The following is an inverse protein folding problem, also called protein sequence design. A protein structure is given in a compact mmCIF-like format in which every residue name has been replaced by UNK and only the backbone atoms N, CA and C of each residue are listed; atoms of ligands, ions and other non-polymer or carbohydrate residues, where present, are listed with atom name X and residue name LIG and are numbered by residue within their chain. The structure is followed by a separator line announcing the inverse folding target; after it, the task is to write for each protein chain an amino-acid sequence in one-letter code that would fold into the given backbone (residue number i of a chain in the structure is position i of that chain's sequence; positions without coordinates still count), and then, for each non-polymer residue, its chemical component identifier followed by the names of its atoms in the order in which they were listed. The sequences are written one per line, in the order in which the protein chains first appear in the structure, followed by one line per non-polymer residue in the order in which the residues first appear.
data_IF_092330408691
#
_entry.id   IF_092330408691
#
_cell.length_a   1.000
_cell.length_b   1.000
_cell.length_c   1.000
_cell.angle_alpha   90.00
_cell.angle_beta   90.00
_cell.angle_gamma   90.00
#
_symmetry.space_group_name_H-M   'P 1'
#
loop_
_entity.id
_entity.type
_entity.pdbx_description
1 polymer ?
#
# COMPACT_ATOMS: atom_id res chain seq x y z
N UNK A 1 -20.76 -1.37 -17.64
CA UNK A 1 -19.29 -0.99 -16.76
C UNK A 1 -18.62 -0.05 -18.35
N UNK A 2 -18.36 -0.47 -19.54
CA UNK A 2 -17.75 0.25 -20.33
C UNK A 2 -18.35 1.51 -21.23
N UNK A 3 -19.68 1.26 -20.98
CA UNK A 3 -20.77 1.80 -21.33
C UNK A 3 -20.62 3.46 -20.58
N UNK A 4 -20.52 3.54 -19.21
CA UNK A 4 -20.46 4.56 -18.35
C UNK A 4 -18.78 5.28 -17.88
N UNK A 5 -18.36 4.31 -18.53
CA UNK A 5 -17.09 4.79 -18.53
C UNK A 5 -16.37 5.84 -19.74
N UNK A 6 -17.25 5.49 -20.71
CA UNK A 6 -16.88 6.51 -21.71
C UNK A 6 -18.03 7.98 -21.85
N UNK A 7 -19.11 7.88 -21.09
CA UNK A 7 -19.59 9.13 -20.59
C UNK A 7 -18.86 9.95 -19.96
N UNK A 8 -18.19 9.51 -18.47
CA UNK A 8 -17.37 9.52 -18.11
C UNK A 8 -16.05 11.04 -18.52
N UNK A 9 -15.26 10.09 -19.67
CA UNK A 9 -14.41 10.80 -20.20
C UNK A 9 -14.74 11.75 -21.22
N UNK A 10 -15.84 11.56 -21.99
CA UNK A 10 -16.51 12.85 -22.48
C UNK A 10 -16.85 14.43 -21.90
N UNK A 11 -17.13 14.15 -20.67
CA UNK A 11 -17.28 15.32 -19.79
C UNK A 11 -16.13 15.73 -19.62
N UNK A 12 -15.22 15.50 -19.38
CA UNK A 12 -14.00 15.91 -19.09
C UNK A 12 -13.17 16.83 -20.06
N UNK A 13 -13.56 16.26 -21.24
CA UNK A 13 -12.89 17.12 -22.49
C UNK A 13 -13.30 18.11 -22.85
N UNK A 14 -14.55 18.53 -22.44
CA UNK A 14 -15.05 20.10 -22.09
C UNK A 14 -14.35 21.25 -21.78
N UNK A 15 -13.44 21.07 -20.42
CA UNK A 15 -12.53 22.13 -19.83
C UNK A 15 -12.13 22.52 -20.26
N UNK A 16 -12.10 23.31 -21.78
CA UNK A 16 -10.88 24.52 -22.11
C UNK A 16 -10.28 25.26 -20.91
N UNK A 17 -8.83 25.54 -20.62
CA UNK A 17 -8.41 26.06 -19.95
C UNK A 17 -8.54 27.98 -20.27
N UNK A 18 -9.72 28.08 -19.10
CA UNK A 18 -9.33 29.60 -18.53
C UNK A 18 -8.41 30.61 -18.71
N UNK A 19 -8.30 31.07 -20.26
CA UNK A 19 -7.66 32.73 -20.57
C UNK A 19 -8.10 33.36 -19.18
N UNK A 20 -7.46 33.80 -18.26
CA UNK A 20 -7.68 35.20 -17.29
C UNK A 20 -6.69 36.21 -18.57
N UNK A 21 -7.52 36.81 -18.97
CA UNK A 21 -6.89 38.07 -19.56
C UNK A 21 -7.63 39.16 -18.68
N UNK A 22 -6.69 40.21 -17.66
CA UNK A 22 -6.98 40.89 -16.97
C UNK A 22 -7.07 42.29 -18.02
N UNK A 23 -7.95 42.67 -17.99
CA UNK A 23 -8.14 44.19 -18.59
C UNK A 23 -9.27 44.78 -18.67
N UNK A 24 -10.27 45.59 -18.16
CA UNK A 24 -11.57 46.24 -18.33
C UNK A 24 -12.59 45.66 -18.52
N UNK A 25 -13.25 45.91 -17.88
CA UNK A 25 -15.03 44.74 -17.85
C UNK A 25 -15.79 44.96 -18.74
N UNK A 26 -15.82 43.98 -19.82
CA UNK A 26 -16.76 43.56 -20.48
C UNK A 26 -18.25 42.89 -19.96
N UNK A 27 -19.11 43.83 -18.68
CA UNK A 27 -19.91 42.99 -18.10
C UNK A 27 -20.24 41.97 -18.60
N UNK A 28 -20.75 42.44 -20.04
CA UNK A 28 -21.87 41.60 -20.96
C UNK A 28 -21.01 40.44 -21.19
N UNK A 29 -19.89 40.35 -21.57
CA UNK A 29 -19.11 38.74 -21.52
C UNK A 29 -19.11 38.01 -20.00
N UNK A 30 -19.04 38.92 -19.16
CA UNK A 30 -19.41 38.13 -17.80
C UNK A 30 -21.09 37.58 -17.40
N UNK A 31 -21.77 38.39 -18.33
CA UNK A 31 -23.14 37.86 -18.21
C UNK A 31 -23.07 36.21 -18.83
N UNK A 32 -23.12 36.57 -19.98
CA UNK A 32 -22.81 35.57 -21.19
C UNK A 32 -21.86 34.37 -20.38
N UNK A 33 -20.88 34.13 -19.55
CA UNK A 33 -20.26 32.98 -19.05
C UNK A 33 -20.71 32.98 -18.09
N UNK A 34 -21.69 33.58 -17.29
CA UNK A 34 -22.78 33.19 -16.46
C UNK A 34 -24.01 32.19 -16.57
N UNK A 35 -24.47 32.73 -17.84
CA UNK A 35 -25.45 31.78 -18.43
C UNK A 35 -25.49 30.74 -18.61
N UNK A 36 -23.81 30.94 -19.38
CA UNK A 36 -23.54 29.32 -19.97
C UNK A 36 -23.43 28.43 -18.88
N UNK A 37 -22.75 28.59 -17.60
CA UNK A 37 -22.79 27.93 -16.39
C UNK A 37 -23.55 27.60 -15.74
N UNK A 38 -24.62 28.36 -15.87
CA UNK A 38 -26.37 28.10 -15.65
C UNK A 38 -26.75 27.23 -16.10
N UNK A 39 -26.42 27.26 -17.28
CA UNK A 39 -27.28 25.83 -18.33
C UNK A 39 -26.22 24.42 -18.11
N UNK A 40 -24.69 24.64 -17.97
CA UNK A 40 -24.17 23.29 -17.75
C UNK A 40 -24.82 22.87 -16.23
N UNK A 41 -24.87 23.48 -15.63
CA UNK A 41 -25.31 23.02 -14.41
C UNK A 41 -26.73 22.04 -14.38
N UNK A 42 -27.22 23.38 -15.47
CA UNK A 42 -29.25 22.43 -15.62
C UNK A 42 -29.06 21.36 -16.05
N UNK A 43 -27.53 20.80 -17.18
CA UNK A 43 -27.81 19.76 -17.48
C UNK A 43 -27.29 18.79 -16.45
N UNK A 44 -25.90 19.03 -15.94
CA UNK A 44 -25.44 17.84 -14.37
C UNK A 44 -26.82 17.64 -13.84
N UNK A 45 -27.48 18.33 -13.48
CA UNK A 45 -28.71 18.32 -12.34
C UNK A 45 -29.59 17.29 -13.28
N UNK A 46 -29.86 17.46 -14.77
CA UNK A 46 -30.48 16.78 -15.44
C UNK A 46 -29.81 15.49 -15.38
N UNK A 47 -28.77 15.36 -15.80
CA UNK A 47 -28.01 14.16 -15.86
C UNK A 47 -28.25 13.15 -14.44
N UNK A 48 -27.68 13.64 -13.11
CA UNK A 48 -28.02 13.38 -11.86
C UNK A 48 -29.34 12.68 -11.34
N UNK A 49 -30.43 13.67 -11.87
CA UNK A 49 -31.84 13.20 -12.01
C UNK A 49 -32.20 11.37 -12.65
N UNK A 50 -31.48 11.67 -13.96
CA UNK A 50 -31.83 10.71 -14.69
C UNK A 50 -31.33 9.30 -13.79
N UNK A 51 -30.11 9.27 -13.29
CA UNK A 51 -29.59 8.28 -13.03
C UNK A 51 -29.80 7.95 -11.57
N UNK A 52 -30.10 8.98 -10.44
CA UNK A 52 -30.56 8.57 -9.54
C UNK A 52 -31.85 7.38 -8.88
N UNK A 53 -32.74 7.45 -10.02
CA UNK A 53 -33.43 6.11 -9.63
C UNK A 53 -33.01 4.89 -10.41
N UNK A 54 -31.78 4.94 -11.11
CA UNK A 54 -31.24 3.97 -11.15
C UNK A 54 -30.55 3.35 -10.19
N UNK A 55 -29.90 4.25 -9.31
CA UNK A 55 -28.95 4.14 -7.95
C UNK A 55 -30.33 3.58 -6.92
N UNK A 56 -30.60 4.63 -6.86
CA UNK A 56 -31.61 3.89 -5.62
C UNK A 56 -33.04 2.80 -5.98
N UNK A 57 -33.14 1.91 -7.13
CA UNK A 57 -33.52 1.02 -7.25
C UNK A 57 -32.48 -0.38 -7.05
N UNK A 58 -31.13 0.02 -7.44
CA UNK A 58 -30.24 -0.75 -6.73
C UNK A 58 -30.51 -1.09 -5.76
N UNK A 59 -30.45 -0.24 -4.77
CA UNK A 59 -30.47 -0.31 -3.15
C UNK A 59 -31.98 -0.60 -2.97
N UNK A 60 -33.12 -0.30 -4.18
CA UNK A 60 -34.54 -1.43 -3.44
C UNK A 60 -34.63 -2.55 -4.29
N UNK A 61 -34.22 -3.25 -4.85
CA UNK A 61 -33.81 -4.58 -5.15
C UNK A 61 -34.30 -5.14 -4.32
N UNK A 62 -35.10 -6.03 -4.26
CA UNK A 62 -35.72 -6.83 -3.10
C UNK A 62 -34.71 -7.33 -2.28
N UNK A 63 -34.29 -7.13 -1.07
CA UNK A 63 -33.82 -7.67 0.05
C UNK A 63 -35.00 -8.91 0.01
N UNK A 64 -35.20 -9.90 -0.52
CA UNK A 64 -35.63 -10.71 -0.27
C UNK A 64 -34.28 -11.37 0.67
N UNK A 65 -33.96 -11.41 1.97
CA UNK A 65 -33.49 -11.52 2.88
C UNK A 65 -33.78 -12.77 2.79
N UNK A 66 -32.85 -13.25 1.70
CA UNK A 66 -32.28 -14.71 1.67
C UNK A 66 -31.29 -14.58 3.17
N UNK A 67 -31.54 -15.08 4.17
CA UNK A 67 -30.78 -15.00 5.40
C UNK A 67 -29.62 -15.97 4.77
N UNK A 68 -28.55 -14.87 4.78
CA UNK A 68 -27.08 -15.47 4.52
C UNK A 68 -27.12 -16.58 5.82
N UNK A 69 -26.70 -17.62 5.67
CA UNK A 69 -26.31 -18.15 7.04
C UNK A 69 -25.23 -17.73 7.44
N UNK A 70 -25.48 -17.53 8.75
CA UNK A 70 -24.40 -16.54 9.47
C UNK A 70 -22.92 -17.12 9.08
N UNK A 71 -21.90 -16.90 8.03
CA UNK A 71 -20.54 -16.95 7.82
C UNK A 71 -20.27 -17.29 9.23
N UNK A 72 -19.94 -18.78 9.27
CA UNK A 72 -19.27 -19.28 10.27
C UNK A 72 -17.91 -18.82 9.96
N UNK A 73 -17.71 -17.56 11.04
CA UNK A 73 -16.40 -16.99 11.03
C UNK A 73 -15.44 -18.16 10.49
N UNK A 74 -14.76 -18.15 9.09
CA UNK A 74 -13.60 -18.75 8.69
C UNK A 74 -12.56 -19.10 9.74
N UNK A 75 -11.88 -20.33 10.47
CA UNK A 75 -10.93 -19.57 11.43
C UNK A 75 -9.59 -19.45 10.33
N UNK A 76 -9.28 -18.16 11.17
CA UNK A 76 -8.13 -17.06 10.53
C UNK A 76 -7.24 -18.71 9.92
N UNK A 77 -6.72 -17.97 8.28
CA UNK A 77 -6.03 -18.67 7.68
C UNK A 77 -4.78 -18.76 8.61
N UNK A 78 -3.97 -19.80 8.52
CA UNK A 78 -2.34 -20.36 9.37
C UNK A 78 -1.58 -20.13 7.96
N UNK A 79 -0.20 -19.54 8.12
CA UNK A 79 0.62 -19.70 7.23
C UNK A 79 2.48 -20.11 7.92
N UNK A 80 2.59 -20.83 7.40
CA UNK A 80 4.40 -21.11 7.76
C UNK A 80 5.54 -20.44 6.97
N UNK A 81 6.02 -19.74 7.11
CA UNK A 81 7.47 -18.97 6.60
C UNK A 81 9.07 -19.07 7.14
N UNK A 82 9.90 -19.11 6.63
CA UNK A 82 11.16 -19.19 7.18
C UNK A 82 11.50 -17.14 7.16
N UNK A 83 12.41 -17.09 8.33
CA UNK A 83 12.69 -15.44 8.60
C UNK A 83 14.03 -15.64 8.26
N UNK A 84 14.50 -16.74 7.93
CA UNK A 84 16.21 -17.19 7.91
C UNK A 84 16.87 -15.74 6.91
N UNK A 85 18.12 -15.22 6.73
CA UNK A 85 18.18 -14.18 6.36
C UNK A 85 17.92 -12.74 5.89
N UNK A 86 15.95 -12.98 6.33
CA UNK A 86 15.42 -11.40 6.42
C UNK A 86 15.64 -10.71 7.43
N UNK A 87 15.37 -9.49 6.60
CA UNK A 87 15.70 -8.27 7.51
C UNK A 87 14.82 -8.34 8.79
N UNK A 88 15.14 -8.38 10.05
CA UNK A 88 14.46 -8.06 10.57
C UNK A 88 14.69 -6.91 12.18
N UNK A 89 13.84 -6.05 13.00
CA UNK A 89 14.40 -5.28 14.00
C UNK A 89 13.24 -6.13 15.53
N UNK A 90 14.06 -5.93 16.60
CA UNK A 90 13.51 -5.94 17.74
C UNK A 90 13.86 -7.44 18.10
N UNK A 91 13.93 -8.46 19.27
CA UNK A 91 14.42 -9.62 20.03
C UNK A 91 13.30 -10.25 20.13
N UNK A 92 11.60 -10.47 19.98
CA UNK A 92 10.90 -11.21 20.74
C UNK A 92 10.85 -12.43 20.03
N UNK A 93 10.51 -13.41 20.56
CA UNK A 93 9.64 -14.85 20.26
C UNK A 93 8.83 -14.65 19.09
N UNK A 94 7.58 -13.98 19.60
CA UNK A 94 6.42 -13.18 19.06
C UNK A 94 6.74 -12.46 17.72
N UNK A 95 6.70 -13.22 16.20
CA UNK A 95 7.19 -12.06 15.06
C UNK A 95 6.30 -12.03 14.39
N UNK A 96 5.81 -10.57 13.52
CA UNK A 96 5.16 -10.19 12.88
C UNK A 96 6.22 -10.18 11.62
N UNK A 97 5.69 -11.08 10.90
CA UNK A 97 6.47 -10.74 9.25
C UNK A 97 5.23 -10.32 8.45
N UNK A 98 5.93 -9.34 7.30
CA UNK A 98 5.18 -8.63 6.78
C UNK A 98 5.81 -8.76 5.43
N UNK A 99 4.78 -9.29 4.50
CA UNK A 99 5.28 -9.33 2.89
C UNK A 99 4.40 -7.92 2.28
N UNK A 100 5.70 -7.27 1.59
CA UNK A 100 5.06 -5.57 1.07
C UNK A 100 5.91 -5.29 -0.21
N UNK A 101 5.29 -3.75 -0.63
CA UNK A 101 5.81 -3.47 -2.06
C UNK A 101 6.45 -2.28 -1.16
N UNK A 102 7.03 -1.51 -1.14
CA UNK A 102 7.32 -0.28 -1.41
C UNK A 102 6.57 0.97 -2.17
N UNK A 103 6.18 0.66 -3.53
CA UNK A 103 5.29 1.81 -4.22
C UNK A 103 3.82 1.03 -3.65
N UNK A 104 3.35 0.40 -2.95
CA UNK A 104 2.29 -0.33 -2.23
C UNK A 104 1.26 1.08 -1.47
N UNK A 105 0.57 1.69 -1.96
CA UNK A 105 -0.18 2.73 -1.07
C UNK A 105 -0.77 2.08 0.29
N UNK A 106 -1.04 1.43 -0.14
CA UNK A 106 -1.32 0.22 1.56
C UNK A 106 -0.32 0.23 2.50
N UNK A 107 1.00 -0.24 1.52
CA UNK A 107 1.91 -0.41 2.48
C UNK A 107 2.32 1.10 3.26
N UNK A 108 2.33 1.83 2.53
CA UNK A 108 3.17 3.14 3.01
C UNK A 108 1.81 3.56 4.44
N UNK A 109 0.48 3.46 3.88
CA UNK A 109 0.16 3.74 5.38
C UNK A 109 0.21 2.71 6.10
N UNK A 110 -0.07 1.78 6.22
CA UNK A 110 0.80 1.12 7.39
C UNK A 110 1.95 1.37 8.17
N UNK A 111 3.05 1.92 7.29
CA UNK A 111 4.60 1.88 7.83
C UNK A 111 4.39 3.26 8.50
N UNK A 112 3.68 4.38 7.91
CA UNK A 112 3.25 5.46 8.41
C UNK A 112 2.60 5.77 9.72
N UNK A 113 1.52 4.86 9.74
CA UNK A 113 0.15 4.63 11.16
C UNK A 113 0.64 3.67 12.13
N UNK A 114 -0.16 2.45 11.66
CA UNK A 114 -0.01 1.44 12.47
C UNK A 114 1.61 0.69 12.81
N UNK A 115 2.55 0.56 12.11
CA UNK A 115 3.84 0.37 11.95
C UNK A 115 4.72 1.33 13.37
N UNK A 116 4.32 2.13 13.26
CA UNK A 116 5.42 3.44 14.47
C UNK A 116 4.27 3.07 15.61
N UNK A 117 3.48 2.84 15.87
CA UNK A 117 2.82 2.58 17.04
C UNK A 117 3.25 0.92 17.44
N UNK A 118 3.45 0.36 16.81
CA UNK A 118 3.59 -1.28 17.09
C UNK A 118 5.48 -1.17 16.99
N UNK A 119 5.98 -0.11 16.56
CA UNK A 119 7.47 -0.45 16.87
C UNK A 119 7.93 0.39 18.62
N UNK A 120 7.17 1.36 18.37
CA UNK A 120 6.94 1.79 20.24
C UNK A 120 6.82 0.77 21.31
N UNK A 121 5.89 -0.12 21.28
CA UNK A 121 5.21 -0.48 22.25
C UNK A 121 5.82 -1.79 22.44
N UNK A 122 6.04 -2.35 20.91
CA UNK A 122 6.38 -3.66 21.28
C UNK A 122 7.78 -4.28 20.80
N UNK A 123 8.17 -3.83 19.81
CA UNK A 123 8.86 -3.57 19.03
C UNK A 123 10.43 -3.47 19.66
N UNK A 124 10.38 -2.34 20.31
CA UNK A 124 11.77 -1.73 20.78
C UNK A 124 11.44 -1.69 22.51
N UNK A 125 10.46 -2.41 22.69
CA UNK A 125 10.45 -3.35 24.12
C UNK A 125 10.80 -4.76 23.98
N UNK A 126 11.16 -5.32 23.04
CA UNK A 126 11.43 -6.47 22.72
C UNK A 126 10.47 -7.32 22.89
N UNK A 127 9.16 -7.18 23.07
CA UNK A 127 8.06 -7.98 23.04
C UNK A 127 7.70 -8.64 21.64
N UNK A 128 7.99 -7.78 20.92
CA UNK A 128 8.04 -8.16 19.31
C UNK A 128 9.12 -8.20 18.12
N UNK A 129 9.42 -9.58 17.42
CA UNK A 129 10.11 -8.58 16.39
C UNK A 129 9.16 -9.01 15.00
N UNK A 130 9.72 -7.84 14.35
CA UNK A 130 9.50 -7.54 12.78
C UNK A 130 10.23 -7.85 11.45
N UNK A 131 9.91 -8.68 10.74
CA UNK A 131 10.27 -9.33 10.02
C UNK A 131 10.12 -8.86 8.38
N UNK A 132 10.54 -8.24 7.46
CA UNK A 132 10.10 -7.33 6.06
C UNK A 132 10.80 -8.37 5.21
N UNK A 133 9.46 -8.61 4.22
CA UNK A 133 9.52 -9.65 3.33
C UNK A 133 9.32 -9.00 1.67
N UNK A 134 10.79 -9.01 1.15
CA UNK A 134 9.83 -8.19 -0.22
C UNK A 134 8.62 -8.97 -1.05
N UNK A 135 7.75 -8.25 -1.57
CA UNK A 135 6.48 -8.64 -2.59
C UNK A 135 6.38 -7.54 -3.60
N UNK A 136 7.14 -7.46 -4.19
CA UNK A 136 7.15 -6.48 -5.49
C UNK A 136 5.99 -6.84 -6.60
N UNK A 137 4.71 -6.24 -6.06
CA UNK A 137 3.73 -6.63 -7.51
C UNK A 137 3.96 -5.68 -9.03
N UNK A 138 3.53 -6.66 -9.63
CA UNK A 138 4.02 -6.58 -11.05
C UNK A 138 3.29 -5.66 -12.04
N UNK A 139 2.76 -4.55 -11.55
CA UNK A 139 2.30 -3.09 -12.27
C UNK A 139 2.95 -2.43 -11.55
N UNK A 140 3.56 -2.35 -10.52
CA UNK A 140 4.57 -1.32 -9.76
C UNK A 140 5.93 -1.45 -10.36
N UNK A 141 6.20 -0.40 -11.41
CA UNK A 141 7.39 -0.36 -12.11
C UNK A 141 9.05 -0.38 -11.28
N UNK A 142 8.80 0.26 -10.15
CA UNK A 142 9.92 0.80 -9.04
C UNK A 142 10.10 -0.49 -8.14
N UNK A 143 8.97 -0.77 -8.06
CA UNK A 143 9.08 -1.81 -6.69
C UNK A 143 9.89 -2.97 -6.49
N UNK A 144 10.46 -3.52 -7.58
CA UNK A 144 11.59 -4.59 -7.95
C UNK A 144 13.09 -3.87 -7.17
N UNK A 145 13.21 -2.21 -8.00
CA UNK A 145 13.93 -1.46 -8.03
C UNK A 145 14.24 -1.16 -6.62
N UNK A 146 13.23 -1.09 -5.54
CA UNK A 146 13.18 -0.01 -4.48
C UNK A 146 13.67 -1.41 -3.24
N UNK A 147 13.57 -3.34 -3.81
CA UNK A 147 14.01 -3.80 -3.25
C UNK A 147 14.92 -4.20 -2.92
N UNK A 148 16.00 -3.77 -4.40
CA UNK A 148 16.78 -4.23 -4.29
C UNK A 148 18.27 -3.02 -3.49
N UNK A 149 17.39 -2.02 -3.45
CA UNK A 149 18.03 -0.67 -3.28
C UNK A 149 18.02 -0.85 -1.50
N UNK A 150 16.94 -1.21 -0.90
CA UNK A 150 17.30 -1.50 0.62
C UNK A 150 18.23 -2.69 0.94
N UNK A 151 18.24 -3.65 -0.17
CA UNK A 151 18.91 -4.97 0.34
C UNK A 151 20.26 -4.08 0.22
N UNK A 152 20.73 -3.50 -1.16
CA UNK A 152 22.13 -2.59 -0.99
C UNK A 152 22.27 -2.09 0.26
N UNK A 153 21.83 -1.31 0.26
CA UNK A 153 21.94 -0.34 1.70
C UNK A 153 21.98 -0.85 3.15
N UNK A 154 21.32 -1.91 2.85
CA UNK A 154 21.95 -3.18 3.89
C UNK A 154 22.97 -3.68 3.93
N UNK A 155 24.56 -3.56 3.00
CA UNK A 155 25.37 -4.09 3.27
C UNK A 155 26.40 -3.05 3.77
N UNK A 156 25.52 -1.59 4.43
CA UNK A 156 26.77 -0.67 4.37
C UNK A 156 25.86 -0.28 6.13
N UNK A 157 24.87 -1.25 6.54
CA UNK A 157 24.58 -1.39 7.85
C UNK A 157 22.90 -0.20 7.74
N UNK A 158 22.78 0.16 6.90
CA UNK A 158 21.59 1.21 6.82
C UNK A 158 20.31 0.74 5.73
N UNK A 159 20.28 -0.64 6.00
CA UNK A 159 18.85 -1.12 5.63
C UNK A 159 17.60 -0.42 5.93
N UNK A 160 17.27 -0.09 7.22
CA UNK A 160 16.20 0.29 8.01
C UNK A 160 16.13 1.84 7.72
N UNK A 161 17.23 2.62 7.68
CA UNK A 161 17.18 4.00 7.08
C UNK A 161 16.90 4.12 5.46
N UNK A 162 16.91 3.14 4.62
CA UNK A 162 16.91 3.30 3.21
C UNK A 162 15.37 2.88 2.99
N UNK A 163 14.53 1.43 3.90
CA UNK A 163 13.10 0.94 4.10
C UNK A 163 12.66 2.51 4.34
N UNK A 164 12.87 2.74 4.98
CA UNK A 164 11.91 4.44 5.49
C UNK A 164 11.81 5.36 4.77
N UNK A 165 13.04 5.64 4.24
CA UNK A 165 13.58 6.90 2.94
C UNK A 165 12.49 6.18 1.96
N UNK A 166 12.16 4.98 1.53
CA UNK A 166 11.35 4.64 0.21
C UNK A 166 9.92 4.51 0.68
N UNK A 167 9.60 4.35 1.46
CA UNK A 167 8.23 4.61 1.90
C UNK A 167 7.87 6.06 2.13
N UNK A 168 8.72 6.46 2.69
CA UNK A 168 8.25 8.46 2.75
C UNK A 168 8.51 8.76 1.48
N UNK A 169 8.87 8.52 0.22
CA UNK A 169 9.37 9.17 -0.96
C UNK A 169 8.76 8.62 -1.60
N UNK A 170 7.63 7.70 -1.48
CA UNK A 170 6.81 6.58 -2.88
C UNK A 170 6.76 7.55 -4.10
N UNK A 171 6.20 9.36 -4.25
CA UNK A 171 6.17 9.50 -5.33
C UNK A 171 7.31 9.69 -6.61
N UNK A 172 8.22 10.14 -5.60
CA UNK A 172 10.00 9.46 -6.38
C UNK A 172 10.29 8.67 -5.83
N UNK A 173 10.05 7.15 -5.99
CA UNK A 173 10.61 6.01 -5.44
C UNK A 173 11.95 5.68 -6.46
N UNK A 174 11.41 5.94 -7.76
CA UNK A 174 12.31 5.63 -9.09
C UNK A 174 13.69 6.29 -8.88
N UNK A 175 13.90 7.44 -8.35
CA UNK A 175 15.06 8.45 -7.92
C UNK A 175 15.51 8.00 -7.12
N UNK A 176 16.04 6.89 -6.68
CA UNK A 176 17.10 6.04 -5.79
C UNK A 176 18.12 7.13 -5.38
N UNK A 177 19.07 7.22 -6.43
CA UNK A 177 20.37 8.16 -6.01
C UNK A 177 19.93 9.38 -5.58
N UNK A 178 18.77 9.97 -5.15
CA UNK A 178 18.67 10.98 -4.15
C UNK A 178 18.30 10.17 -3.10
N UNK A 179 17.32 9.09 -2.64
CA UNK A 179 17.59 8.46 -1.94
C UNK A 179 18.74 7.88 -0.98
N UNK A 180 19.98 7.38 -2.03
CA UNK A 180 21.02 7.14 -1.18
C UNK A 180 21.59 8.15 -0.76
N UNK A 181 21.69 9.39 -1.68
CA UNK A 181 22.41 10.72 -0.51
C UNK A 181 21.65 11.29 0.82
N UNK A 182 20.14 11.16 0.63
CA UNK A 182 19.28 11.45 1.81
C UNK A 182 20.15 10.46 3.41
N UNK A 183 20.39 9.30 2.95
CA UNK A 183 20.37 7.67 3.95
C UNK A 183 21.79 8.34 4.13
N UNK A 184 22.78 9.18 3.28
CA UNK A 184 24.74 9.30 3.31
C UNK A 184 24.71 7.86 3.02
N UNK A 185 24.86 7.43 2.12
CA UNK A 185 25.61 5.97 1.81
C UNK A 185 26.63 6.39 0.45
N UNK A 186 27.45 5.58 0.98
CA UNK A 186 28.47 5.49 -0.48
C UNK A 186 28.04 5.27 -1.84
N UNK A 187 28.11 5.95 -2.61
CA UNK A 187 27.12 5.77 -3.88
C UNK A 187 27.74 4.65 -4.89
N UNK A 188 29.26 5.00 -4.82
CA UNK A 188 29.95 3.71 -5.63
C UNK A 188 29.57 2.20 -4.80
N UNK A 189 30.17 2.29 -3.72
CA UNK A 189 29.57 0.58 -2.97
C UNK A 189 28.21 0.33 -3.62
N UNK A 190 27.04 1.47 -3.38
CA UNK A 190 25.44 0.83 -3.59
C UNK A 190 25.31 0.65 -4.75
N UNK A 191 26.01 1.22 -5.60
CA UNK A 191 25.64 1.49 -7.29
C UNK A 191 25.98 0.08 -7.83
N UNK A 192 27.45 -0.53 -7.51
CA UNK A 192 27.97 -1.66 -7.42
C UNK A 192 27.41 -2.70 -7.17
N UNK A 193 26.17 -2.69 -6.39
CA UNK A 193 25.23 -3.71 -5.28
C UNK A 193 24.00 -3.86 -6.57
N UNK A 194 23.50 -2.53 -6.71
CA UNK A 194 22.60 -2.31 -8.02
C UNK A 194 23.10 -3.18 -9.29
N UNK A 195 23.76 -2.86 -10.17
CA UNK A 195 24.47 -3.30 -11.08
C UNK A 195 24.51 -4.42 -11.03
N UNK A 196 25.45 -5.28 -10.28
CA UNK A 196 25.69 -6.67 -10.10
C UNK A 196 23.87 -7.48 -9.53
N UNK A 197 22.86 -6.66 -9.44
CA UNK A 197 21.69 -7.30 -8.79
C UNK A 197 21.92 -8.28 -8.29
N UNK A 198 22.80 -7.41 -6.60
CA UNK A 198 22.85 -8.77 -5.81
C UNK A 198 21.74 -9.20 -4.22
N UNK A 199 20.66 -8.99 -4.72
CA UNK A 199 19.55 -9.11 -3.48
C UNK A 199 18.49 -9.78 -4.76
N UNK A 200 18.70 -10.10 -6.34
CA UNK A 200 17.17 -10.31 -7.42
C UNK A 200 17.07 -11.80 -6.67
N UNK A 201 17.71 -12.61 -6.72
CA UNK A 201 17.67 -14.00 -5.97
C UNK A 201 16.66 -13.92 -4.19
N UNK A 202 17.08 -12.95 -3.51
CA UNK A 202 16.57 -13.00 -1.99
C UNK A 202 15.58 -12.13 -2.38
N UNK A 203 14.80 -11.49 -3.02
CA UNK A 203 13.86 -10.82 -3.75
C UNK A 203 12.84 -11.95 -4.18
N UNK A 204 13.46 -12.72 -5.26
CA UNK A 204 12.61 -13.61 -5.98
C UNK A 204 12.28 -14.36 -5.19
N UNK A 205 13.15 -15.22 -4.47
CA UNK A 205 12.91 -16.26 -2.69
C UNK A 205 11.73 -15.81 -2.35
N UNK A 206 12.03 -14.23 -2.00
CA UNK A 206 10.66 -13.52 -0.93
C UNK A 206 9.16 -14.01 -1.94
N UNK A 207 9.11 -13.70 -3.09
CA UNK A 207 7.97 -13.20 -4.08
C UNK A 207 7.20 -14.55 -3.80
N UNK A 208 8.83 -16.09 -4.42
CA UNK A 208 7.97 -17.34 -4.09
C UNK A 208 7.43 -17.99 -2.83
N UNK A 209 7.88 -17.49 -1.73
CA UNK A 209 7.41 -18.14 -0.90
C UNK A 209 6.43 -17.42 0.19
N UNK A 210 5.93 -16.14 -0.60
CA UNK A 210 4.77 -15.43 -0.41
C UNK A 210 3.75 -16.42 -1.48
N UNK A 211 4.28 -16.18 -2.83
CA UNK A 211 3.08 -17.04 -3.39
C UNK A 211 2.40 -18.39 -2.75
N UNK A 212 3.61 -19.15 -2.50
CA UNK A 212 3.30 -20.63 -2.11
C UNK A 212 2.60 -20.50 -0.09
N UNK A 213 2.27 -19.31 0.23
CA UNK A 213 1.48 -18.46 1.07
C UNK A 213 0.00 -17.99 0.67
N UNK A 214 -0.10 -18.51 -0.55
CA UNK A 214 -1.85 -17.52 -1.12
C UNK A 214 -1.07 -16.01 -0.80
N UNK A 215 -0.50 -15.57 -0.59
CA UNK A 215 -0.23 -13.74 -0.53
C UNK A 215 -0.43 -13.16 -2.22
N UNK A 216 -1.64 -12.83 -2.52
CA UNK A 216 -2.14 -12.10 -3.52
C UNK A 216 -2.31 -10.70 -3.64
N UNK A 217 -1.47 -10.02 -2.40
CA UNK A 217 -1.64 -8.98 -2.26
C UNK A 217 -1.15 -7.86 -0.81
N UNK A 218 -0.48 -6.76 -1.21
CA UNK A 218 0.02 -6.29 0.25
C UNK A 218 -0.28 -5.17 0.55
N UNK A 219 -0.20 -4.95 1.80
CA UNK A 219 0.39 -5.88 2.74
C UNK A 219 -0.16 -7.14 3.15
N UNK A 220 0.45 -7.88 3.49
CA UNK A 220 0.38 -9.32 3.57
C UNK A 220 1.10 -9.76 5.09
N UNK A 221 0.47 -10.03 6.22
CA UNK A 221 1.23 -10.31 7.30
C UNK A 221 1.27 -11.76 7.44
N UNK A 222 2.02 -12.19 8.11
CA UNK A 222 1.93 -13.87 9.48
C UNK A 222 2.55 -13.01 10.82
N UNK A 223 1.64 -13.17 12.05
CA UNK A 223 1.59 -12.79 12.87
C UNK A 223 1.50 -14.48 13.86
N UNK A 224 2.88 -14.51 14.46
CA UNK A 224 3.07 -16.26 14.80
C UNK A 224 4.11 -16.05 15.65
N UNK A 225 4.58 -17.67 16.28
CA UNK A 225 5.63 -17.44 17.03
C UNK A 225 6.99 -18.35 16.50
N UNK A 226 8.46 -17.65 16.60
CA UNK A 226 9.62 -18.56 16.22
C UNK A 226 9.68 -19.88 16.20
N UNK A 227 10.46 -20.77 15.35
CA UNK A 227 10.42 -22.29 16.41
C UNK A 227 11.91 -22.26 16.30
N UNK A 228 13.03 -23.20 16.92
CA UNK A 228 13.89 -23.62 16.85
C UNK A 228 14.58 -23.39 15.31
N UNK A 229 13.74 -24.04 14.02
CA UNK A 229 14.49 -23.91 12.35
C UNK A 229 14.65 -22.76 12.30
N UNK A 230 13.59 -21.52 12.61
CA UNK A 230 14.12 -20.28 11.99
C UNK A 230 12.65 -20.09 11.25
N UNK A 231 11.49 -20.59 11.64
CA UNK A 231 10.32 -20.53 10.56
C UNK A 231 9.34 -19.92 11.77
N UNK A 232 7.97 -19.06 11.43
CA UNK A 232 7.32 -17.92 11.90
C UNK A 232 5.79 -19.37 11.34
N UNK A 233 5.24 -19.30 12.76
CA UNK A 233 3.57 -20.26 12.03
C UNK A 233 2.92 -19.75 12.77
N UNK A 234 1.62 -18.73 11.95
CA UNK A 234 1.17 -17.75 12.79
C UNK A 234 -0.26 -17.56 12.12
N UNK A 235 -1.16 -16.97 12.36
CA UNK A 235 -2.31 -16.13 11.59
C UNK A 235 -2.24 -15.48 10.36
N UNK A 236 -2.40 -15.13 9.16
CA UNK A 236 -2.16 -14.57 8.20
C UNK A 236 -3.44 -13.26 8.26
N UNK A 237 -2.92 -12.35 8.60
CA UNK A 237 -3.49 -11.25 8.11
C UNK A 237 -3.70 -10.13 6.82
N UNK A 238 -4.41 -10.05 6.24
CA UNK A 238 -4.47 -9.55 5.10
C UNK A 238 -4.81 -7.84 4.96
N UNK A 239 -3.85 -6.91 4.09
CA UNK A 239 -4.18 -5.60 4.19
C UNK A 239 -3.76 -4.89 5.24
N UNK A 240 -3.58 -3.15 5.33
CA UNK A 240 -3.03 -2.70 6.04
C UNK A 240 -4.28 -2.38 7.02
N UNK A 241 -4.60 -3.17 8.63
CA UNK A 241 -5.38 -3.28 9.06
C UNK A 241 -4.78 -2.23 10.01
N UNK A 242 -6.37 -1.54 11.44
CA UNK A 242 -5.75 -0.83 12.18
C UNK A 242 -5.10 -1.45 13.25
N UNK A 243 -4.21 -0.17 13.74
CA UNK A 243 -3.52 -1.11 14.88
C UNK A 243 -4.25 -1.74 16.12
N UNK A 244 -4.95 -0.98 16.56
CA UNK A 244 -5.83 -2.02 17.74
C UNK A 244 -6.19 -3.62 16.97
N UNK A 245 -6.22 -3.44 16.02
CA UNK A 245 -6.34 -5.02 15.31
C UNK A 245 -5.41 -6.11 16.01
N UNK A 246 -3.78 -5.70 15.16
CA UNK A 246 -2.74 -5.64 15.43
C UNK A 246 -2.83 -5.72 16.91
N UNK A 247 -2.43 -5.25 17.83
CA UNK A 247 -2.69 -4.74 19.33
C UNK A 247 -3.37 -5.96 19.98
N UNK A 248 -4.64 -6.21 19.73
CA UNK A 248 -5.36 -6.96 19.77
C UNK A 248 -5.29 -8.75 20.07
N UNK A 249 -4.51 -9.04 18.40
CA UNK A 249 -4.05 -9.91 18.67
C UNK A 249 -2.54 -10.10 19.17
N UNK A 250 -1.71 -9.51 19.19
CA UNK A 250 -0.43 -9.70 19.97
C UNK A 250 -0.56 -9.92 21.62
N UNK A 251 -1.34 -8.77 22.05
CA UNK A 251 -1.81 -8.84 23.06
C UNK A 251 -2.17 -10.35 23.76
N UNK A 252 -3.10 -11.02 23.01
CA UNK A 252 -3.97 -12.26 23.16
C UNK A 252 -2.56 -13.85 22.89
N UNK A 253 -1.73 -13.41 22.19
CA UNK A 253 -0.13 -13.95 21.72
C UNK A 253 1.05 -13.64 23.11
N UNK A 254 0.51 -12.87 23.73
CA UNK A 254 1.59 -12.56 24.70
C UNK A 254 1.55 -12.78 26.36
N UNK A 255 0.47 -13.50 26.29
CA UNK A 255 -0.71 -14.27 27.49
C UNK A 255 0.13 -15.29 27.77
#
# INVERSE_FOLDING_TARGET
MKKVMLALVLALSLFAPLRVHAAGGDIEAMKTEIDILKKDMDEIKRVLISILPAIVRNDRGEAQAQAVPPQRAEAPQQGTVSIKDSPSMGKGELVLVEFSDYECSFCARFHMDTFKQLKKEYIDTGRLRFVYRDFPLPFHQNAMKASLAAGCAGEQGKYWEMHEALFLNQQTIGDVDRLVKKTGLNATTFNKCMDGKKYEDAVTKDINDGRELGVNGTPTFILGKLDAAGKVSGEVIQGAVPYSVFKGKIDALLK
#
